data_IF_933827108448
#
_entry.id   IF_933827108448
#
_cell.length_a   1.000
_cell.length_b   1.000
_cell.length_c   1.000
_cell.angle_alpha   90.00
_cell.angle_beta   90.00
_cell.angle_gamma   90.00
#
_symmetry.space_group_name_H-M   'P 1'
#
loop_
_entity.id
_entity.type
_entity.pdbx_description
1 polymer ?
#
# COMPACT_ATOMS: atom_id res chain seq x y z
N UNK A 1 -5.31 -3.85 -84.55
CA UNK A 1 -6.17 -3.63 -84.07
C UNK A 1 -5.86 -3.86 -82.22
N UNK A 2 -5.06 -5.48 -82.68
CA UNK A 2 -4.83 -6.08 -81.12
C UNK A 2 -3.93 -5.12 -80.26
N UNK A 3 -2.49 -4.78 -80.77
CA UNK A 3 -1.75 -4.59 -79.88
C UNK A 3 -2.19 -2.60 -79.46
N UNK A 4 -3.30 -2.04 -80.32
CA UNK A 4 -3.62 -1.20 -79.36
C UNK A 4 -4.78 -1.21 -77.97
N UNK A 5 -5.43 -2.46 -78.28
CA UNK A 5 -6.30 -2.72 -76.78
C UNK A 5 -5.58 -3.80 -75.90
N UNK A 6 -4.20 -4.41 -76.31
CA UNK A 6 -3.39 -4.85 -75.09
C UNK A 6 -2.80 -3.45 -74.83
N UNK A 7 -2.06 -2.13 -74.91
CA UNK A 7 -1.83 -1.12 -74.28
C UNK A 7 -2.77 -0.14 -73.38
N UNK A 8 -3.83 0.05 -73.84
CA UNK A 8 -4.83 0.57 -73.55
C UNK A 8 -5.63 -0.30 -72.40
N UNK A 9 -5.71 -1.84 -72.27
CA UNK A 9 -6.16 -2.73 -71.01
C UNK A 9 -4.95 -2.40 -70.15
N UNK A 10 -3.25 -2.86 -70.67
CA UNK A 10 -2.09 -2.05 -69.95
C UNK A 10 -2.21 -1.05 -69.02
N UNK A 11 -2.55 0.15 -69.50
CA UNK A 11 -2.74 0.77 -68.81
C UNK A 11 -3.79 1.43 -67.83
N UNK A 12 -4.78 0.92 -68.22
CA UNK A 12 -5.92 0.92 -67.33
C UNK A 12 -5.62 0.16 -65.76
N UNK A 13 -5.02 -1.08 -65.61
CA UNK A 13 -4.57 -1.64 -64.76
C UNK A 13 -3.57 -1.34 -63.81
N UNK A 14 -2.85 0.04 -64.73
CA UNK A 14 -1.65 0.48 -63.92
C UNK A 14 -2.26 1.72 -63.41
N UNK A 15 -3.19 2.40 -63.57
CA UNK A 15 -4.25 3.37 -63.32
C UNK A 15 -5.01 3.16 -62.24
N UNK A 16 -5.66 1.70 -62.20
CA UNK A 16 -6.53 0.99 -60.99
C UNK A 16 -5.13 0.63 -60.06
N UNK A 17 -4.43 0.39 -60.57
CA UNK A 17 -2.99 0.08 -59.18
C UNK A 17 -2.58 1.09 -58.74
N UNK A 18 -2.44 2.33 -59.42
CA UNK A 18 -1.99 3.77 -58.52
C UNK A 18 -3.18 4.34 -57.70
N UNK A 19 -4.19 3.83 -58.36
CA UNK A 19 -5.12 4.50 -57.50
C UNK A 19 -6.13 3.97 -55.84
N UNK A 20 -5.79 2.63 -56.32
CA UNK A 20 -5.81 1.49 -55.07
C UNK A 20 -4.84 1.96 -54.22
N UNK A 21 -3.54 1.88 -54.49
CA UNK A 21 -2.81 2.22 -53.68
C UNK A 21 -2.60 3.60 -52.67
N UNK A 22 -3.04 4.36 -53.41
CA UNK A 22 -3.34 5.76 -53.07
C UNK A 22 -4.09 5.75 -51.78
N UNK A 23 -5.52 4.88 -52.11
CA UNK A 23 -6.57 4.45 -51.50
C UNK A 23 -6.00 3.98 -49.61
N UNK A 24 -5.00 2.88 -50.12
CA UNK A 24 -4.44 2.34 -48.76
C UNK A 24 -3.62 3.02 -48.27
N UNK A 25 -2.86 3.99 -48.73
CA UNK A 25 -1.90 4.79 -47.96
C UNK A 25 -2.91 5.90 -47.19
N UNK A 26 -3.61 6.44 -47.66
CA UNK A 26 -4.89 7.46 -46.91
C UNK A 26 -5.23 6.75 -45.94
N UNK A 27 -6.04 5.66 -45.69
CA UNK A 27 -6.44 4.72 -44.73
C UNK A 27 -5.41 4.20 -44.03
N UNK A 28 -4.55 4.11 -43.92
CA UNK A 28 -3.13 3.47 -43.15
C UNK A 28 -2.87 4.64 -42.46
N UNK A 29 -2.48 5.93 -42.91
CA UNK A 29 -1.54 6.96 -42.81
C UNK A 29 -3.09 7.89 -41.91
N UNK A 30 -4.93 7.31 -41.83
CA UNK A 30 -4.99 7.74 -41.29
C UNK A 30 -6.20 6.88 -39.95
N UNK A 31 -5.05 5.45 -40.19
CA UNK A 31 -4.96 4.65 -38.70
C UNK A 31 -3.54 4.65 -37.89
N UNK A 32 -2.71 6.09 -38.20
CA UNK A 32 -1.15 5.85 -37.73
C UNK A 32 -1.34 5.89 -35.86
N UNK A 33 -0.04 5.25 -35.47
CA UNK A 33 0.22 5.39 -33.99
C UNK A 33 -1.41 5.25 -33.04
N UNK A 34 -2.22 3.71 -33.03
CA UNK A 34 -2.81 3.80 -32.75
C UNK A 34 -4.30 4.58 -32.01
N UNK A 35 -4.28 5.86 -32.98
CA UNK A 35 -5.25 7.10 -33.31
C UNK A 35 -6.66 6.03 -33.35
N UNK A 36 -7.64 6.00 -32.04
CA UNK A 36 -9.24 5.59 -32.66
C UNK A 36 -9.64 6.71 -33.27
N UNK A 37 -10.50 6.38 -34.17
CA UNK A 37 -11.20 7.60 -34.84
C UNK A 37 -12.85 6.37 -34.24
N UNK A 38 -13.95 8.01 -34.43
CA UNK A 38 -15.34 7.62 -34.11
C UNK A 38 -15.94 6.89 -35.40
N UNK A 39 -16.50 5.97 -35.35
CA UNK A 39 -17.10 4.98 -36.77
C UNK A 39 -17.62 6.37 -37.71
N UNK A 40 -18.29 7.45 -37.35
CA UNK A 40 -18.89 8.55 -38.43
C UNK A 40 -18.08 8.97 -39.31
N UNK A 41 -16.69 9.39 -37.90
CA UNK A 41 -15.96 10.27 -38.79
C UNK A 41 -14.88 8.83 -39.90
N UNK A 42 -14.84 7.63 -39.11
CA UNK A 42 -13.94 6.79 -40.06
C UNK A 42 -14.89 6.47 -41.38
N UNK A 43 -16.18 6.17 -41.43
CA UNK A 43 -17.04 5.86 -42.38
C UNK A 43 -17.05 7.20 -43.37
N UNK A 44 -17.33 8.42 -42.81
CA UNK A 44 -16.92 9.40 -43.78
C UNK A 44 -15.61 9.92 -44.33
N UNK A 45 -14.77 9.54 -43.85
CA UNK A 45 -13.28 9.62 -44.31
C UNK A 45 -13.03 8.52 -45.66
N UNK A 46 -13.52 6.71 -45.08
CA UNK A 46 -13.24 6.09 -46.01
C UNK A 46 -14.10 6.05 -47.18
N UNK A 47 -15.64 6.60 -46.96
CA UNK A 47 -16.29 7.33 -47.96
C UNK A 47 -15.72 7.99 -49.05
N UNK A 48 -14.65 9.75 -48.34
CA UNK A 48 -14.31 10.48 -49.34
C UNK A 48 -12.91 9.97 -49.92
N UNK A 49 -12.11 9.36 -49.65
CA UNK A 49 -11.11 8.63 -49.65
C UNK A 49 -11.20 7.47 -50.87
N UNK A 50 -12.68 6.36 -50.66
CA UNK A 50 -12.56 5.53 -52.43
C UNK A 50 -13.29 6.84 -53.12
N UNK A 51 -13.76 7.53 -52.63
CA UNK A 51 -14.34 8.85 -54.43
C UNK A 51 -13.46 9.13 -54.93
N UNK A 52 -12.25 9.45 -54.27
CA UNK A 52 -11.06 10.22 -54.49
C UNK A 52 -10.25 9.07 -55.41
N UNK A 53 -10.03 8.38 -54.55
CA UNK A 53 -9.20 6.83 -55.98
C UNK A 53 -10.40 6.39 -57.34
N UNK A 54 -11.15 6.21 -56.95
CA UNK A 54 -12.42 5.85 -58.06
C UNK A 54 -12.31 7.57 -59.31
N UNK A 55 -12.16 8.84 -58.42
CA UNK A 55 -11.92 9.74 -59.14
C UNK A 55 -10.65 9.78 -60.22
N UNK A 56 -9.30 9.46 -59.50
CA UNK A 56 -8.03 9.69 -60.04
C UNK A 56 -7.68 8.79 -60.83
N UNK A 57 -8.87 7.36 -61.21
CA UNK A 57 -8.89 6.28 -61.36
C UNK A 57 -9.29 6.98 -63.19
N UNK A 58 -10.61 7.66 -63.16
CA UNK A 58 -11.44 7.86 -64.16
C UNK A 58 -10.63 9.10 -64.40
N UNK A 59 -9.56 10.10 -63.69
CA UNK A 59 -9.15 11.07 -65.05
C UNK A 59 -7.44 10.50 -65.80
N UNK A 60 -7.42 9.15 -65.06
CA UNK A 60 -6.49 8.68 -66.58
C UNK A 60 -7.05 7.46 -67.16
N UNK A 61 -8.31 8.08 -67.53
CA UNK A 61 -9.42 7.37 -68.67
C UNK A 61 -8.05 7.45 -70.07
N UNK A 62 -8.02 5.68 -70.57
CA UNK A 62 -7.74 5.61 -71.84
C UNK A 62 -9.03 5.05 -72.56
N UNK A 63 -10.00 5.30 -73.16
CA UNK A 63 -11.03 5.11 -73.71
C UNK A 63 -10.57 4.51 -75.08
N UNK A 64 -10.85 3.18 -75.51
CA UNK A 64 -11.12 2.28 -76.87
C UNK A 64 -11.19 0.95 -76.46
N UNK A 65 -11.23 -0.26 -75.52
CA UNK A 65 -12.21 -1.23 -75.39
C UNK A 65 -12.86 -0.96 -74.04
N UNK A 66 -13.87 -2.44 -73.43
CA UNK A 66 -14.13 -2.36 -72.19
C UNK A 66 -13.77 -2.60 -71.35
N UNK A 67 -12.32 -2.41 -71.24
CA UNK A 67 -11.27 -3.30 -69.90
C UNK A 67 -11.17 -1.73 -68.96
N UNK A 68 -11.77 -0.91 -69.55
CA UNK A 68 -12.12 1.00 -68.61
C UNK A 68 -13.24 0.37 -68.03
N UNK A 69 -14.34 -0.24 -67.75
CA UNK A 69 -15.68 -0.37 -66.99
C UNK A 69 -15.31 -1.55 -65.97
N UNK A 70 -14.18 -3.06 -66.56
CA UNK A 70 -13.92 -3.91 -65.39
C UNK A 70 -12.90 -3.64 -64.78
N UNK A 71 -12.26 -2.33 -65.16
CA UNK A 71 -10.76 -2.48 -63.99
C UNK A 71 -11.56 -1.33 -62.88
N UNK A 72 -12.59 -0.56 -63.32
CA UNK A 72 -13.21 0.27 -62.58
C UNK A 72 -14.67 -0.16 -61.73
N UNK A 73 -14.50 -1.25 -62.08
CA UNK A 73 -15.79 -2.23 -61.07
C UNK A 73 -15.25 -2.76 -59.79
N UNK A 74 -14.03 -3.46 -60.75
CA UNK A 74 -12.91 -4.06 -59.99
C UNK A 74 -11.98 -3.39 -58.96
N UNK A 75 -12.34 -2.09 -59.04
CA UNK A 75 -11.24 -1.18 -57.91
C UNK A 75 -12.53 -0.94 -56.93
N UNK A 76 -13.62 -0.76 -57.49
CA UNK A 76 -14.91 -0.52 -56.48
C UNK A 76 -14.77 -1.77 -55.21
N UNK A 77 -15.11 -2.84 -56.02
CA UNK A 77 -15.24 -3.91 -55.26
C UNK A 77 -13.60 -4.70 -53.99
N UNK A 78 -12.60 -4.56 -55.20
CA UNK A 78 -10.92 -4.39 -54.04
C UNK A 78 -11.56 -3.65 -53.07
N UNK A 79 -11.82 -2.07 -53.23
CA UNK A 79 -11.94 -1.43 -51.94
C UNK A 79 -13.03 -1.49 -50.73
N UNK A 80 -14.10 -1.77 -51.46
CA UNK A 80 -15.34 -2.43 -51.09
C UNK A 80 -14.84 -3.90 -49.90
N UNK A 81 -13.94 -4.48 -50.54
CA UNK A 81 -13.72 -5.57 -50.31
C UNK A 81 -12.31 -5.53 -48.25
N UNK A 82 -11.65 -4.45 -48.71
CA UNK A 82 -10.95 -3.82 -47.82
C UNK A 82 -11.23 -3.50 -46.56
N UNK A 83 -12.49 -2.77 -47.24
CA UNK A 83 -13.00 -1.67 -46.17
C UNK A 83 -13.71 -2.27 -44.56
N UNK A 84 -14.00 -3.47 -44.30
CA UNK A 84 -14.17 -4.40 -43.08
C UNK A 84 -12.67 -4.57 -42.60
N UNK A 85 -10.96 -4.86 -42.87
CA UNK A 85 -9.98 -4.94 -42.63
C UNK A 85 -9.89 -3.67 -41.52
N UNK A 86 -9.85 -2.39 -42.67
CA UNK A 86 -9.69 -1.18 -41.84
C UNK A 86 -10.43 -0.98 -40.32
N UNK A 87 -11.69 -1.16 -40.51
CA UNK A 87 -13.19 -1.23 -39.83
C UNK A 87 -12.28 -1.86 -38.71
N UNK A 88 -11.97 -3.19 -38.44
CA UNK A 88 -11.38 -3.90 -37.31
C UNK A 88 -9.84 -3.41 -37.34
N UNK A 89 -9.30 -2.92 -37.64
CA UNK A 89 -7.90 -2.73 -37.42
C UNK A 89 -8.67 -0.75 -36.46
N UNK A 90 -9.20 0.10 -36.83
CA UNK A 90 -9.61 0.75 -35.90
C UNK A 90 -10.69 0.77 -34.59
N UNK A 91 -11.52 -0.65 -34.67
CA UNK A 91 -11.71 -1.18 -33.34
C UNK A 91 -10.46 -1.82 -32.60
N UNK A 92 -9.68 -2.75 -33.08
CA UNK A 92 -8.56 -2.91 -32.44
C UNK A 92 -7.46 -1.97 -31.77
N UNK A 93 -7.45 -0.71 -32.49
CA UNK A 93 -6.99 0.87 -31.91
C UNK A 93 -7.83 1.08 -30.78
N UNK A 94 -9.29 1.29 -30.86
CA UNK A 94 -9.72 1.34 -29.73
C UNK A 94 -9.61 0.70 -28.35
N UNK A 95 -9.34 -0.60 -28.45
CA UNK A 95 -9.28 -1.70 -27.22
C UNK A 95 -7.77 -1.21 -27.03
N UNK A 96 -7.00 -0.83 -27.92
CA UNK A 96 -5.51 -0.79 -27.41
C UNK A 96 -5.43 0.31 -26.58
N UNK A 97 -6.02 1.52 -27.26
CA UNK A 97 -6.54 2.99 -26.67
C UNK A 97 -6.98 2.83 -24.95
N UNK A 98 -7.50 1.96 -24.67
CA UNK A 98 -8.68 1.87 -23.51
C UNK A 98 -7.65 0.88 -22.92
N UNK A 99 -7.05 0.08 -23.02
CA UNK A 99 -6.11 -0.68 -22.31
C UNK A 99 -4.77 -0.19 -21.74
N UNK A 100 -4.59 0.85 -22.84
CA UNK A 100 -3.09 1.60 -22.05
C UNK A 100 -3.30 3.07 -21.32
N UNK A 101 -5.01 3.53 -21.42
CA UNK A 101 -5.53 4.49 -20.58
C UNK A 101 -5.83 3.83 -19.12
N UNK A 102 -6.25 2.77 -18.94
CA UNK A 102 -6.32 1.93 -17.59
C UNK A 102 -5.03 1.76 -17.18
N UNK A 103 -3.74 0.69 -17.79
CA UNK A 103 -2.53 0.68 -17.12
C UNK A 103 -2.10 2.08 -16.59
N UNK A 104 -2.22 3.04 -17.19
CA UNK A 104 -1.56 4.38 -16.78
C UNK A 104 -2.65 4.76 -15.45
N UNK A 105 -3.67 4.75 -15.35
CA UNK A 105 -4.60 4.62 -14.37
C UNK A 105 -3.68 4.10 -13.18
N UNK A 106 -3.92 3.08 -13.69
CA UNK A 106 -3.31 1.42 -12.46
C UNK A 106 -1.87 1.74 -12.09
N UNK A 107 -0.79 2.86 -12.92
CA UNK A 107 0.23 2.76 -12.37
C UNK A 107 0.11 4.28 -11.55
N UNK A 108 -0.55 5.44 -11.73
CA UNK A 108 -0.61 6.45 -11.09
C UNK A 108 -1.42 6.18 -9.80
N UNK A 109 -2.26 4.71 -9.92
CA UNK A 109 -2.97 4.79 -8.45
C UNK A 109 -1.79 4.16 -7.57
N UNK A 110 -0.55 3.41 -7.92
CA UNK A 110 0.10 2.94 -6.99
C UNK A 110 1.54 3.80 -6.31
N UNK A 111 1.87 4.67 -7.91
CA UNK A 111 2.74 5.62 -7.08
C UNK A 111 2.30 6.67 -6.28
N UNK A 112 0.69 7.13 -6.18
CA UNK A 112 0.18 7.80 -5.02
C UNK A 112 0.04 7.10 -3.47
N UNK A 113 -0.25 5.52 -3.73
CA UNK A 113 -0.33 4.87 -2.97
C UNK A 113 1.00 4.77 -2.26
N UNK A 114 1.99 4.67 -2.78
CA UNK A 114 3.38 4.40 -2.59
C UNK A 114 4.24 5.81 -1.56
N UNK A 115 3.65 7.07 -2.07
CA UNK A 115 4.04 8.23 -1.66
C UNK A 115 3.37 8.52 -0.18
N UNK A 116 1.63 7.95 -0.09
CA UNK A 116 0.81 8.26 0.83
C UNK A 116 1.52 7.15 2.48
N UNK A 117 2.01 6.04 1.42
CA UNK A 117 2.60 4.99 2.69
C UNK A 117 3.59 5.37 3.19
N UNK A 118 5.02 5.89 2.51
CA UNK A 118 6.27 6.10 2.71
C UNK A 118 5.79 7.82 3.68
N UNK A 119 5.07 8.26 3.29
CA UNK A 119 4.65 10.09 4.05
C UNK A 119 4.35 9.50 5.63
N UNK A 120 3.52 7.97 5.29
CA UNK A 120 2.92 7.46 7.08
C UNK A 120 3.83 7.07 7.91
N UNK A 121 4.96 6.21 7.06
CA UNK A 121 6.23 5.39 7.41
C UNK A 121 7.28 6.43 7.88
N UNK A 122 7.51 7.15 7.30
CA UNK A 122 8.58 8.61 7.86
C UNK A 122 8.39 8.90 9.01
N UNK A 123 7.38 9.59 9.05
CA UNK A 123 6.92 9.98 10.43
C UNK A 123 6.33 8.88 11.62
N UNK A 124 5.49 7.87 10.95
CA UNK A 124 5.64 6.66 12.22
C UNK A 124 6.98 6.16 12.46
N UNK A 125 8.09 6.30 12.37
CA UNK A 125 9.20 5.53 12.53
C UNK A 125 10.24 6.36 13.67
N UNK A 126 10.01 5.19 14.85
CA UNK A 126 10.10 5.73 15.90
C UNK A 126 9.79 6.89 16.91
N UNK A 127 8.50 7.24 16.89
CA UNK A 127 8.05 8.48 17.88
C UNK A 127 6.09 8.09 17.88
N UNK A 128 5.71 8.00 18.79
CA UNK A 128 4.81 8.20 19.64
C UNK A 128 3.51 9.33 18.70
N UNK A 129 2.63 8.67 18.09
CA UNK A 129 1.51 9.92 17.74
C UNK A 129 0.06 10.09 18.80
N UNK A 130 0.06 11.05 19.29
CA UNK A 130 -1.17 11.12 19.69
C UNK A 130 -2.93 10.90 18.70
N UNK A 131 -3.51 10.11 18.94
CA UNK A 131 -4.49 9.62 18.25
C UNK A 131 -4.98 10.71 17.17
N UNK A 132 -5.25 11.81 17.43
CA UNK A 132 -5.44 13.14 17.30
C UNK A 132 -4.60 13.30 15.98
N UNK A 133 -3.23 13.80 16.00
CA UNK A 133 -2.21 13.92 15.41
C UNK A 133 -2.10 13.05 14.36
N UNK A 134 -2.55 11.63 14.85
CA UNK A 134 -2.44 10.50 14.05
C UNK A 134 -3.58 10.65 12.66
N UNK A 135 -4.86 11.22 13.17
CA UNK A 135 -6.21 11.17 12.04
C UNK A 135 -5.78 12.66 11.27
N UNK A 136 -4.93 13.39 12.05
CA UNK A 136 -4.86 14.62 10.86
C UNK A 136 -3.81 14.64 9.71
N UNK A 137 -2.73 13.39 10.62
CA UNK A 137 -1.76 13.18 9.36
C UNK A 137 -2.51 12.51 7.87
N UNK A 138 -3.25 11.39 8.56
CA UNK A 138 -3.62 10.90 7.58
C UNK A 138 -4.60 11.60 6.78
N UNK A 139 -5.42 13.05 6.90
CA UNK A 139 -6.16 13.37 6.57
C UNK A 139 -5.70 14.62 5.40
N UNK A 140 -4.05 15.00 6.00
CA UNK A 140 -3.53 15.86 4.80
C UNK A 140 -2.61 14.60 3.54
N UNK A 141 -2.31 13.57 4.32
CA UNK A 141 -1.54 12.75 3.17
C UNK A 141 -2.44 12.05 2.15
N UNK A 142 -3.86 11.95 2.61
CA UNK A 142 -4.86 11.40 1.72
C UNK A 142 -5.17 12.38 0.70
N UNK A 143 -5.32 13.91 1.27
CA UNK A 143 -5.98 14.57 0.34
C UNK A 143 -4.99 15.42 -0.54
N UNK A 144 -3.29 15.41 0.03
CA UNK A 144 -2.50 14.73 -1.20
C UNK A 144 -2.42 14.02 -2.18
N UNK A 145 -2.84 12.83 -1.77
CA UNK A 145 -2.82 12.02 -2.91
C UNK A 145 -4.21 12.19 -3.40
N UNK A 146 -5.17 12.32 -3.08
CA UNK A 146 -6.60 12.77 -4.28
C UNK A 146 -6.04 13.89 -5.45
N UNK A 147 -5.89 14.96 -4.31
CA UNK A 147 -4.95 16.36 -5.74
C UNK A 147 -3.97 15.36 -7.08
N UNK A 148 -3.04 14.90 -6.32
CA UNK A 148 -2.30 14.08 -7.40
C UNK A 148 -2.77 13.03 -7.97
N UNK A 149 -3.75 12.34 -7.92
CA UNK A 149 -4.59 11.63 -9.05
C UNK A 149 -5.69 12.36 -9.66
N UNK A 150 -6.02 13.39 -9.26
CA UNK A 150 -7.57 13.73 -10.09
C UNK A 150 -6.50 15.09 -10.91
N UNK A 151 -5.46 15.46 -10.84
CA UNK A 151 -4.93 16.54 -11.56
C UNK A 151 -4.06 15.33 -13.23
N UNK A 152 -3.99 14.20 -12.64
CA UNK A 152 -3.49 13.10 -13.72
C UNK A 152 -4.30 13.01 -15.07
N UNK A 153 -5.42 12.94 -14.62
CA UNK A 153 -6.90 12.05 -15.88
C UNK A 153 -8.05 12.56 -15.53
N UNK A 154 -9.03 13.76 -14.87
CA UNK A 154 -10.29 14.36 -14.85
C UNK A 154 -10.74 14.54 -16.33
N UNK A 155 -11.10 12.74 -17.16
CA UNK A 155 -11.55 12.74 -18.15
C UNK A 155 -11.21 11.03 -18.32
N UNK A 156 -10.58 10.56 -18.18
CA UNK A 156 -10.74 9.12 -18.96
C UNK A 156 -12.01 8.47 -17.96
N UNK A 157 -12.18 7.47 -18.65
CA UNK A 157 -13.24 6.21 -18.03
C UNK A 157 -12.79 5.67 -17.15
N UNK A 158 -12.07 5.22 -16.71
CA UNK A 158 -11.18 4.42 -15.68
C UNK A 158 -11.02 5.25 -14.65
N UNK A 159 -11.09 6.47 -14.68
CA UNK A 159 -10.83 7.36 -13.68
C UNK A 159 -11.06 7.12 -12.48
N UNK A 160 -13.08 7.26 -12.69
CA UNK A 160 -13.94 7.02 -11.60
C UNK A 160 -13.37 5.63 -10.67
N UNK A 161 -13.42 4.80 -11.91
CA UNK A 161 -13.01 3.22 -10.99
C UNK A 161 -12.03 3.19 -9.83
N UNK A 162 -11.06 3.71 -10.78
CA UNK A 162 -9.55 3.78 -9.53
C UNK A 162 -9.46 4.60 -8.51
N UNK A 163 -10.27 5.97 -8.54
CA UNK A 163 -10.53 6.77 -7.85
C UNK A 163 -11.24 6.30 -6.82
N UNK A 164 -12.07 5.57 -7.02
CA UNK A 164 -12.74 5.05 -5.82
C UNK A 164 -11.83 4.11 -5.28
N UNK A 165 -11.11 3.30 -5.78
CA UNK A 165 -9.68 1.98 -5.64
C UNK A 165 -9.28 2.92 -4.65
N UNK A 166 -8.55 3.92 -4.58
CA UNK A 166 -7.54 4.49 -3.93
C UNK A 166 -8.38 5.04 -2.73
N UNK A 167 -9.43 5.56 -2.92
CA UNK A 167 -10.27 5.50 -1.55
C UNK A 167 -9.93 4.30 -0.61
N UNK A 168 -10.75 3.42 -0.94
CA UNK A 168 -10.56 1.77 -0.48
C UNK A 168 -9.10 1.68 0.40
N UNK A 169 -8.50 1.48 -0.63
CA UNK A 169 -6.77 0.93 -0.61
C UNK A 169 -6.23 1.98 0.94
N UNK A 170 -6.14 2.89 0.25
CA UNK A 170 -5.55 4.19 1.60
C UNK A 170 -6.44 3.95 3.07
N UNK A 171 -7.65 3.82 3.21
CA UNK A 171 -8.37 3.58 4.15
C UNK A 171 -7.90 2.21 4.69
N UNK A 172 -7.90 1.11 4.22
CA UNK A 172 -7.58 -0.08 4.46
C UNK A 172 -6.10 0.03 4.68
N UNK A 173 -5.01 0.86 4.32
CA UNK A 173 -3.64 0.78 4.80
C UNK A 173 -3.99 1.63 6.59
N UNK A 174 -4.15 2.55 6.23
CA UNK A 174 -4.81 3.78 7.35
C UNK A 174 -5.05 3.04 8.62
N UNK A 175 -6.12 2.01 8.03
CA UNK A 175 -6.46 0.84 9.88
C UNK A 175 -5.37 -0.17 9.86
N UNK A 176 -4.51 -0.74 8.98
CA UNK A 176 -3.50 -1.13 9.37
C UNK A 176 -2.50 -0.52 10.29
N UNK A 177 -1.58 0.90 10.05
CA UNK A 177 -1.42 1.78 10.60
C UNK A 177 -1.92 1.87 12.07
N UNK A 178 -2.80 2.50 12.39
CA UNK A 178 -4.17 2.39 13.60
C UNK A 178 -3.49 1.32 14.85
N UNK A 179 -3.99 0.00 14.05
CA UNK A 179 -3.61 -1.33 14.84
C UNK A 179 -2.06 -1.50 15.14
N UNK A 180 -1.19 -0.83 14.42
CA UNK A 180 0.24 -1.07 14.90
C UNK A 180 0.80 0.20 15.52
N UNK A 181 -0.13 1.52 15.88
CA UNK A 181 0.37 2.20 16.86
C UNK A 181 -0.08 1.86 18.18
N UNK A 182 -1.69 1.11 18.17
CA UNK A 182 -2.10 0.73 19.59
C UNK A 182 -1.18 -0.18 19.48
N UNK A 183 -1.20 -1.24 19.01
CA UNK A 183 -0.21 -2.82 19.20
C UNK A 183 1.26 -2.54 20.34
N UNK A 184 2.03 -1.45 19.72
CA UNK A 184 3.32 -0.74 20.43
C UNK A 184 2.88 -0.49 21.10
N UNK A 185 1.81 0.40 21.62
CA UNK A 185 1.51 0.92 23.37
C UNK A 185 1.52 0.17 24.31
N UNK A 186 0.94 -1.17 24.18
CA UNK A 186 0.38 -2.51 24.37
C UNK A 186 1.77 -3.10 24.80
N UNK A 187 2.45 -2.79 23.57
CA UNK A 187 3.98 -3.54 23.85
C UNK A 187 5.03 -2.87 25.18
N UNK A 188 4.48 -1.33 24.78
CA UNK A 188 5.47 -0.92 25.73
C UNK A 188 5.13 -0.68 27.49
N UNK A 189 3.60 -0.64 27.37
CA UNK A 189 2.97 -1.08 28.96
C UNK A 189 3.54 -2.14 29.46
N UNK A 190 3.00 -3.30 28.67
CA UNK A 190 3.35 -5.06 29.39
C UNK A 190 5.27 -4.35 29.03
N UNK A 191 6.08 -3.90 28.84
CA UNK A 191 7.41 -4.16 28.87
C UNK A 191 7.55 -3.15 30.44
N UNK A 192 6.98 -2.21 30.39
CA UNK A 192 7.10 -1.63 31.69
C UNK A 192 6.53 -2.19 33.10
N UNK A 193 5.31 -2.84 32.82
CA UNK A 193 4.56 -3.51 34.20
C UNK A 193 5.66 -5.06 34.69
N UNK A 194 6.34 -5.68 33.47
CA UNK A 194 7.30 -6.08 33.42
C UNK A 194 8.55 -6.07 34.34
N UNK A 195 9.18 -5.04 33.70
CA UNK A 195 10.14 -4.15 34.46
C UNK A 195 9.87 -4.08 36.19
N UNK A 196 8.44 -3.66 36.31
CA UNK A 196 8.47 -3.11 37.68
C UNK A 196 7.98 -4.60 38.58
N UNK A 197 7.83 -5.72 37.78
CA UNK A 197 7.67 -7.05 38.72
C UNK A 197 9.27 -7.64 38.76
N UNK A 198 10.35 -7.44 38.20
CA UNK A 198 10.89 -7.71 38.10
C UNK A 198 11.70 -7.27 39.55
N UNK A 199 11.63 -5.84 39.37
CA UNK A 199 12.51 -4.68 40.29
C UNK A 199 11.70 -5.13 41.83
N UNK A 200 9.93 -5.56 41.86
CA UNK A 200 9.63 -6.31 42.86
C UNK A 200 10.56 -7.70 43.40
N UNK A 201 11.05 -8.23 42.37
CA UNK A 201 11.31 -9.89 42.83
C UNK A 201 13.21 -9.30 43.41
N UNK A 202 13.58 -8.50 42.87
CA UNK A 202 15.34 -8.13 43.27
C UNK A 202 14.79 -7.40 44.42
N UNK A 203 13.98 -6.45 44.92
CA UNK A 203 13.92 -5.74 46.10
C UNK A 203 13.42 -7.03 47.56
N UNK A 204 13.01 -8.01 47.20
CA UNK A 204 12.63 -9.04 47.83
C UNK A 204 13.38 -10.39 48.12
N UNK A 205 14.02 -10.47 47.36
CA UNK A 205 15.23 -10.82 47.31
C UNK A 205 16.43 -10.06 47.98
N UNK A 206 16.67 -9.15 47.80
CA UNK A 206 17.34 -8.37 48.43
C UNK A 206 16.95 -8.25 50.59
N UNK A 207 15.52 -8.19 50.31
CA UNK A 207 15.37 -8.76 52.05
C UNK A 207 15.67 -9.92 52.54
N UNK A 208 15.67 -11.03 51.70
CA UNK A 208 15.33 -12.48 52.10
C UNK A 208 16.82 -12.57 52.77
N UNK A 209 18.29 -12.00 51.33
CA UNK A 209 19.63 -12.29 51.90
C UNK A 209 20.33 -10.97 52.85
N UNK A 210 19.68 -9.87 53.12
CA UNK A 210 20.10 -9.67 54.00
C UNK A 210 19.62 -9.81 55.53
N UNK A 211 18.32 -10.57 55.68
CA UNK A 211 17.82 -11.16 57.04
C UNK A 211 18.55 -12.66 56.96
N UNK A 212 18.72 -13.10 56.15
CA UNK A 212 19.19 -14.75 56.39
C UNK A 212 21.31 -14.50 56.88
N UNK A 213 21.98 -13.03 55.67
CA UNK A 213 23.16 -13.24 56.41
C UNK A 213 23.34 -12.32 57.95
N UNK A 214 22.49 -11.70 58.61
CA UNK A 214 21.95 -11.32 59.42
C UNK A 214 21.66 -12.14 60.87
N UNK A 215 21.17 -13.04 60.60
CA UNK A 215 20.73 -14.40 61.33
C UNK A 215 21.84 -15.86 61.11
N UNK A 216 22.65 -15.24 60.09
CA UNK A 216 23.64 -15.92 60.26
C UNK A 216 25.21 -15.61 60.86
N UNK A 217 25.33 -14.99 60.96
CA UNK A 217 26.10 -13.88 61.31
C UNK A 217 25.97 -13.38 63.02
N UNK A 218 24.90 -13.15 63.66
CA UNK A 218 24.57 -13.46 65.00
C UNK A 218 23.89 -14.55 65.54
N UNK A 219 24.36 -15.21 66.38
CA UNK A 219 23.71 -16.47 66.80
C UNK A 219 22.42 -16.17 67.78
N UNK A 220 22.21 -17.16 67.89
CA UNK A 220 20.53 -17.75 68.78
C UNK A 220 19.94 -16.85 69.38
N UNK A 221 20.99 -15.70 70.63
CA UNK A 221 21.01 -15.53 71.63
C UNK A 221 20.50 -13.94 71.29
N UNK A 222 20.13 -13.21 70.16
CA UNK A 222 19.66 -12.03 69.62
C UNK A 222 18.23 -11.61 70.60
N UNK A 223 17.68 -10.91 70.87
CA UNK A 223 17.08 -10.63 71.81
C UNK A 223 16.00 -10.13 70.69
N UNK A 224 14.71 -10.56 70.90
CA UNK A 224 13.23 -10.15 69.71
C UNK A 224 13.33 -8.52 69.41
N UNK A 225 13.32 -7.89 70.24
CA UNK A 225 13.46 -6.13 70.17
C UNK A 225 14.37 -5.92 69.34
N UNK A 226 15.53 -6.74 68.83
CA UNK A 226 16.90 -6.44 68.03
C UNK A 226 16.47 -6.78 66.46
N UNK A 227 16.13 -8.21 66.40
CA UNK A 227 15.47 -8.69 65.48
C UNK A 227 14.57 -8.03 65.06
N UNK A 228 13.70 -7.41 65.28
CA UNK A 228 12.43 -6.25 64.93
C UNK A 228 12.83 -5.41 64.32
N UNK A 229 14.11 -5.06 65.12
CA UNK A 229 14.63 -3.33 64.64
C UNK A 229 15.21 -3.37 63.78
N UNK A 230 16.29 -4.61 63.15
CA UNK A 230 16.64 -5.22 62.15
C UNK A 230 16.03 -5.74 60.98
N UNK A 231 14.50 -6.35 61.09
CA UNK A 231 13.29 -6.37 60.13
C UNK A 231 13.06 -5.07 59.77
N UNK A 232 12.81 -4.04 60.15
CA UNK A 232 11.88 -2.72 59.88
C UNK A 232 13.50 -1.74 59.24
N UNK A 233 14.09 -1.91 59.70
CA UNK A 233 15.53 -1.18 58.63
C UNK A 233 15.87 -2.14 57.15
N UNK A 234 16.18 -3.32 57.40
CA UNK A 234 15.89 -3.74 55.85
C UNK A 234 14.96 -3.94 55.13
N UNK A 235 13.92 -3.70 55.31
CA UNK A 235 12.17 -3.88 54.90
C UNK A 235 12.47 -2.20 54.32
N UNK A 236 12.56 -1.02 55.08
CA UNK A 236 12.32 0.08 54.72
C UNK A 236 14.18 -0.17 53.16
N UNK A 237 14.76 -0.57 53.31
CA UNK A 237 15.52 -0.28 52.52
C UNK A 237 15.31 -1.13 51.25
N UNK A 238 14.78 -2.10 51.37
CA UNK A 238 14.08 -3.08 49.99
C UNK A 238 13.04 -2.31 49.49
N UNK A 239 12.21 -1.78 50.01
CA UNK A 239 11.28 -0.97 49.68
C UNK A 239 11.53 0.40 49.01
N UNK A 240 12.46 1.03 49.49
CA UNK A 240 13.50 2.01 49.30
C UNK A 240 14.31 1.77 47.66
N UNK A 241 14.35 0.65 47.63
CA UNK A 241 15.24 -0.06 46.44
C UNK A 241 14.20 -0.43 45.40
N UNK A 242 13.06 -0.56 45.69
CA UNK A 242 11.83 -0.67 44.67
C UNK A 242 11.54 0.58 44.01
N UNK A 243 11.21 1.93 45.22
CA UNK A 243 10.35 2.87 45.28
C UNK A 243 11.27 3.75 44.11
N UNK A 244 12.46 3.48 44.18
CA UNK A 244 13.37 4.60 43.66
C UNK A 244 14.02 3.72 42.09
N UNK A 245 13.72 2.48 41.29
CA UNK A 245 14.11 1.81 40.27
C UNK A 245 12.65 2.65 39.31
N UNK A 246 11.60 2.22 40.74
CA UNK A 246 9.89 2.25 39.75
C UNK A 246 9.95 3.97 39.23
N UNK A 247 10.82 4.99 39.81
CA UNK A 247 10.38 6.45 39.44
C UNK A 247 8.41 7.18 39.31
N UNK A 248 8.06 6.12 39.68
CA UNK A 248 6.38 6.50 39.20
C UNK A 248 5.70 6.36 40.44
N UNK A 249 5.11 7.70 40.77
CA UNK A 249 4.00 7.94 41.24
C UNK A 249 2.01 7.50 40.85
N UNK A 250 2.13 6.24 40.59
CA UNK A 250 0.74 6.12 40.20
C UNK A 250 -0.24 4.64 41.04
N UNK A 251 -1.28 5.17 40.74
CA UNK A 251 -2.31 4.09 41.84
C UNK A 251 -1.88 2.58 42.13
N UNK A 252 -1.73 2.28 40.75
CA UNK A 252 -0.36 1.10 40.44
C UNK A 252 0.59 0.82 40.82
N UNK A 253 1.72 1.55 41.36
CA UNK A 253 2.77 1.79 42.12
C UNK A 253 2.09 1.67 44.23
N UNK A 254 1.54 2.02 44.22
CA UNK A 254 1.08 2.04 45.70
C UNK A 254 0.33 0.78 45.94
N UNK A 255 -0.37 0.27 45.10
CA UNK A 255 -0.65 -1.28 44.90
C UNK A 255 0.26 -2.09 45.01
N UNK A 256 1.42 -1.97 44.40
CA UNK A 256 2.86 -2.71 44.24
C UNK A 256 3.53 -2.81 45.81
N UNK A 257 3.56 -1.59 46.04
CA UNK A 257 4.42 -1.51 47.31
C UNK A 257 3.64 -2.01 48.40
N UNK A 258 2.00 -2.04 48.10
CA UNK A 258 1.53 -2.58 49.44
C UNK A 258 2.03 -3.74 49.36
N UNK A 259 1.45 -4.75 48.06
CA UNK A 259 1.48 -6.19 48.51
C UNK A 259 3.10 -6.27 48.49
N UNK A 260 4.12 -5.92 47.97
CA UNK A 260 5.77 -6.47 48.56
C UNK A 260 5.81 -6.11 49.87
N UNK A 261 5.57 -5.07 50.70
CA UNK A 261 5.40 -4.77 51.87
C UNK A 261 4.70 -6.07 52.76
N UNK A 262 3.66 -6.55 52.21
CA UNK A 262 3.00 -7.80 53.07
C UNK A 262 3.80 -8.94 52.80
N UNK A 263 4.42 -9.20 51.14
CA UNK A 263 5.00 -10.01 51.07
C UNK A 263 6.65 -10.22 52.03
N UNK A 264 7.09 -9.03 52.22
CA UNK A 264 8.17 -9.08 53.50
C UNK A 264 8.05 -9.57 54.43
N UNK A 265 6.48 -8.73 55.06
CA UNK A 265 6.45 -9.01 56.41
C UNK A 265 5.74 -10.93 56.75
N UNK A 266 5.07 -11.34 55.68
CA UNK A 266 5.10 -13.11 55.71
C UNK A 266 6.16 -13.83 55.72
N UNK A 267 7.13 -13.05 54.63
CA UNK A 267 8.79 -13.81 54.50
C UNK A 267 9.45 -13.95 56.09
N UNK A 268 9.23 -12.60 56.78
CA UNK A 268 9.69 -12.37 58.40
C UNK A 268 9.12 -13.44 59.26
N UNK A 269 7.81 -13.21 59.31
CA UNK A 269 6.85 -14.26 59.74
C UNK A 269 7.48 -15.67 59.51
N UNK A 270 7.52 -16.32 58.75
CA UNK A 270 8.26 -17.66 57.96
C UNK A 270 9.73 -17.82 59.06
N UNK A 271 10.68 -16.75 58.60
CA UNK A 271 12.07 -16.78 59.33
C UNK A 271 11.57 -16.91 60.68
N UNK A 272 10.87 -16.48 61.66
CA UNK A 272 10.72 -16.52 63.28
C UNK A 272 10.64 -17.77 63.35
N UNK A 273 9.46 -18.37 62.95
CA UNK A 273 8.90 -19.43 62.61
C UNK A 273 10.09 -20.56 62.53
N UNK A 274 10.48 -20.73 61.48
CA UNK A 274 11.76 -21.83 61.55
C UNK A 274 13.33 -21.34 62.54
N UNK A 275 13.12 -19.96 62.88
CA UNK A 275 14.09 -20.29 64.22
C UNK A 275 13.52 -20.73 64.90
N UNK A 276 12.50 -20.68 65.77
CA UNK A 276 12.02 -21.34 66.75
C UNK A 276 12.06 -22.93 66.45
N UNK A 277 11.59 -23.42 65.26
CA UNK A 277 11.86 -24.49 65.55
C UNK A 277 13.23 -25.21 65.26
N UNK A 278 14.42 -24.81 64.92
CA UNK A 278 15.81 -25.37 65.23
C UNK A 278 16.52 -24.59 66.55
N UNK A 279 15.83 -23.75 67.45
CA UNK A 279 16.36 -23.75 68.36
C UNK A 279 16.08 -24.88 69.41
N UNK A 280 14.52 -25.23 69.27
CA UNK A 280 13.60 -26.17 69.57
C UNK A 280 14.83 -27.65 69.98
N UNK A 281 14.89 -27.83 68.40
CA UNK A 281 16.07 -29.10 67.77
C UNK A 281 17.30 -29.07 68.25
N UNK A 282 17.83 -28.21 69.03
CA UNK A 282 19.43 -28.18 69.69
C UNK A 282 19.38 -28.03 71.14
N UNK A 283 18.58 -28.12 72.08
CA UNK A 283 17.83 -28.13 73.24
C UNK A 283 17.37 -29.89 73.53
N UNK A 284 17.42 -30.98 72.57
CA UNK A 284 17.44 -32.52 72.78
C UNK A 284 18.59 -33.02 72.55
#
# INVERSE_FOLDING_TARGET
MELFRTKTKANNLIAKAESLEYYKKQMDDLLTENKFLNINHFNFQHKKHRNEAISMFASKKIEGDGSFWRCKQDLYETIKNMYPLYKQRNEDNKKFSEETDEKDCIKMLNEVKEVYSKGMEDKLYGRKYINHDFDQLHSELFREAKLKYSTYKEGSQYFKIYNDKLDKEIMEKFQSYKRQNTDFERSKNLEQEKNKLLFMISAQEYYRNQLEIYFNEHSFFIGESEVKKKHEQIKREALGQYQTKCLQNGVDFLAHLHTLSSQIDNTYTLFLRARKEKSLCTVM
#
